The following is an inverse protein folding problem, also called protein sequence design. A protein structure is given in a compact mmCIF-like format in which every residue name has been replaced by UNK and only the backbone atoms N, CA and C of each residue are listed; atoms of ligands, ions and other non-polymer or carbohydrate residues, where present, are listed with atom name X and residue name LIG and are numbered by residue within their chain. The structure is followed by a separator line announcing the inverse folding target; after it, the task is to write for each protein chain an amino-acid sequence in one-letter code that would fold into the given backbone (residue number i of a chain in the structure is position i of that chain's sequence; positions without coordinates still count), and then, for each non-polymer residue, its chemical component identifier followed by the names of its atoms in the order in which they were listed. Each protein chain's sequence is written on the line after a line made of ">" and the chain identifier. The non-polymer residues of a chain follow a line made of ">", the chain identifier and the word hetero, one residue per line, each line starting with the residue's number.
data_IF_854295904668
#
_entry.id   IF_854295904668
#
_cell.length_a   1.000
_cell.length_b   1.000
_cell.length_c   1.000
_cell.angle_alpha   90.00
_cell.angle_beta   90.00
_cell.angle_gamma   90.00
#
_symmetry.space_group_name_H-M   'P 1'
#
loop_
_entity.id
_entity.type
_entity.pdbx_description
1 polymer ?
#
# COMPACT_ATOMS: atom_id res chain seq x y z
N UNK A 1 -15.08 -0.52 -17.02
CA UNK A 1 -13.68 0.89 -16.85
C UNK A 1 -13.23 -0.52 -15.68
N UNK A 2 -12.23 -0.06 -15.40
CA UNK A 2 -11.08 -0.94 -14.39
C UNK A 2 -12.16 -0.40 -12.88
N UNK A 3 -11.95 -1.79 -12.08
CA UNK A 3 -12.52 -1.80 -10.67
C UNK A 3 -11.31 -1.37 -9.39
N UNK A 4 -11.57 -0.68 -8.21
CA UNK A 4 -10.41 -0.35 -7.75
C UNK A 4 -11.25 -1.21 -6.42
N UNK A 5 -10.38 -1.90 -6.16
CA UNK A 5 -10.78 -2.48 -4.18
C UNK A 5 -9.81 -2.02 -3.62
N UNK A 6 -10.72 -1.15 -2.23
CA UNK A 6 -9.83 -1.21 -1.36
C UNK A 6 -9.79 -1.89 0.10
N UNK A 7 -8.91 -2.40 0.10
CA UNK A 7 -8.51 -3.10 1.56
C UNK A 7 -8.38 -3.04 2.52
N UNK A 8 -8.98 -2.78 3.56
CA UNK A 8 -8.75 -2.46 5.10
C UNK A 8 -9.25 -3.43 5.98
N UNK A 9 -8.10 -3.98 6.52
CA UNK A 9 -7.85 -4.08 7.92
C UNK A 9 -8.42 -3.66 9.01
N UNK A 10 -9.39 -4.37 9.70
CA UNK A 10 -10.10 -3.76 11.12
C UNK A 10 -9.56 -4.07 12.28
N UNK A 11 -9.84 -3.48 13.67
CA UNK A 11 -9.77 -4.15 14.58
C UNK A 11 -10.12 -2.99 15.70
N UNK A 12 -10.89 -2.70 16.23
CA UNK A 12 -11.93 -1.69 17.15
C UNK A 12 -11.11 -0.48 17.19
N UNK A 13 -11.29 0.02 15.54
CA UNK A 13 -10.77 1.44 15.10
C UNK A 13 -12.20 1.42 14.70
N UNK A 14 -12.98 1.91 14.91
CA UNK A 14 -14.32 2.52 14.10
C UNK A 14 -13.95 4.06 14.22
N UNK A 15 -13.79 4.57 15.75
CA UNK A 15 -13.28 6.31 14.76
C UNK A 15 -12.51 6.80 14.14
N UNK A 16 -11.60 6.02 13.43
CA UNK A 16 -10.52 6.16 12.48
C UNK A 16 -11.39 6.14 11.12
N UNK A 17 -12.28 5.02 11.04
CA UNK A 17 -13.26 4.90 9.69
C UNK A 17 -13.58 5.83 9.22
N UNK A 18 -14.51 6.79 10.03
CA UNK A 18 -15.23 7.71 9.38
C UNK A 18 -14.25 8.53 8.06
N UNK A 19 -13.03 9.41 8.52
CA UNK A 19 -12.40 9.67 7.72
C UNK A 19 -11.91 9.45 6.61
N UNK A 20 -11.41 8.14 6.79
CA UNK A 20 -11.30 7.40 5.27
C UNK A 20 -12.56 6.97 4.69
N UNK A 21 -13.84 6.91 5.06
CA UNK A 21 -15.20 6.67 4.31
C UNK A 21 -15.53 8.03 3.50
N UNK A 22 -15.21 8.94 4.57
CA UNK A 22 -15.74 10.65 3.94
C UNK A 22 -14.81 10.88 3.22
N UNK A 23 -13.29 10.64 3.14
CA UNK A 23 -12.49 11.04 2.15
C UNK A 23 -12.91 10.03 0.45
N UNK A 24 -13.08 9.19 0.62
CA UNK A 24 -13.51 8.30 -0.63
C UNK A 24 -14.68 8.14 -1.03
N UNK A 25 -15.74 8.74 -0.27
CA UNK A 25 -16.95 9.59 -0.76
C UNK A 25 -17.03 10.56 -1.46
N UNK A 26 -15.74 11.86 -1.49
CA UNK A 26 -15.34 12.85 -1.89
C UNK A 26 -14.70 12.41 -3.19
N UNK A 27 -14.10 11.12 -3.51
CA UNK A 27 -13.72 11.07 -4.73
C UNK A 27 -14.52 11.34 -6.08
N UNK A 28 -13.68 11.99 -6.99
CA UNK A 28 -14.54 12.34 -8.41
C UNK A 28 -14.34 10.76 -8.81
N UNK A 29 -13.52 10.12 -8.89
CA UNK A 29 -13.65 8.39 -9.34
C UNK A 29 -14.47 8.04 -8.58
N UNK A 30 -15.60 7.26 -9.34
CA UNK A 30 -16.87 6.84 -8.33
C UNK A 30 -16.68 5.17 -8.46
N UNK A 31 -15.71 4.61 -9.33
CA UNK A 31 -15.83 3.37 -9.75
C UNK A 31 -15.01 2.26 -8.54
N UNK A 32 -15.21 2.58 -7.22
CA UNK A 32 -14.55 2.15 -6.01
C UNK A 32 -15.33 1.39 -5.22
N UNK A 33 -14.58 0.09 -4.73
CA UNK A 33 -14.98 -0.34 -3.54
C UNK A 33 -14.58 -0.47 -2.05
N UNK A 34 -14.89 -0.47 -0.80
CA UNK A 34 -14.39 -1.33 0.33
C UNK A 34 -14.57 -2.51 0.51
N UNK A 35 -13.35 -3.09 1.51
CA UNK A 35 -13.97 -4.24 1.34
C UNK A 35 -12.71 -4.15 3.08
N UNK A 36 -13.89 -3.90 3.65
CA UNK A 36 -13.13 -4.33 5.31
C UNK A 36 -13.19 -5.54 5.64
N UNK A 37 -12.32 -5.93 6.50
CA UNK A 37 -11.79 -7.41 6.95
C UNK A 37 -11.50 -7.44 8.18
N UNK A 38 -12.29 -7.31 9.35
CA UNK A 38 -12.68 -7.51 10.66
C UNK A 38 -11.91 -8.57 11.37
N UNK A 39 -11.19 -7.70 12.44
CA UNK A 39 -10.46 -9.01 12.95
C UNK A 39 -11.75 -9.42 14.51
N UNK A 40 -11.06 -9.77 15.68
CA UNK A 40 -11.97 -10.29 17.05
C UNK A 40 -12.59 -8.80 17.49
N UNK A 41 -13.00 -7.99 16.77
CA UNK A 41 -13.40 -6.45 17.45
C UNK A 41 -14.60 -7.27 18.20
N UNK A 42 -14.79 -5.92 19.05
CA UNK A 42 -15.65 -5.33 20.10
C UNK A 42 -17.41 -5.14 19.00
N UNK A 43 -18.66 -5.20 20.29
CA UNK A 43 -19.96 -4.54 19.77
C UNK A 43 -20.06 -3.34 19.29
N UNK A 44 -19.47 -2.32 19.43
CA UNK A 44 -19.46 -0.80 18.87
C UNK A 44 -18.92 -0.75 17.85
N UNK A 45 -17.53 -1.87 17.51
CA UNK A 45 -16.97 -1.78 16.16
C UNK A 45 -17.87 -2.54 15.01
N UNK A 46 -18.45 -3.43 15.41
CA UNK A 46 -19.19 -4.44 14.07
C UNK A 46 -20.58 -3.35 13.79
N UNK A 47 -21.50 -3.11 14.63
CA UNK A 47 -22.21 -2.18 14.82
C UNK A 47 -22.05 -0.53 13.93
N UNK A 48 -20.34 -0.12 13.43
CA UNK A 48 -20.22 0.95 12.94
C UNK A 48 -20.02 0.35 11.71
N UNK A 49 -19.74 -0.86 11.70
CA UNK A 49 -19.44 -1.37 10.35
C UNK A 49 -20.60 -1.61 10.17
N UNK A 50 -21.47 -1.94 10.32
CA UNK A 50 -22.51 -2.64 9.86
C UNK A 50 -23.59 -1.36 9.38
N UNK A 51 -23.72 -0.42 10.23
CA UNK A 51 -24.16 1.31 9.59
C UNK A 51 -23.69 2.08 8.65
N UNK A 52 -21.99 1.90 8.61
CA UNK A 52 -21.75 2.00 7.05
C UNK A 52 -21.69 1.28 6.20
N UNK A 53 -22.07 0.64 6.29
CA UNK A 53 -21.96 -0.92 4.84
C UNK A 53 -23.46 -0.37 4.34
N UNK A 54 -24.35 -0.08 5.48
CA UNK A 54 -25.83 -0.06 5.19
C UNK A 54 -26.10 1.73 4.15
N UNK A 55 -25.21 2.49 4.95
CA UNK A 55 -25.62 3.74 4.33
C UNK A 55 -24.59 4.08 3.06
N UNK A 56 -23.44 3.57 2.80
CA UNK A 56 -22.60 3.33 1.84
C UNK A 56 -22.79 2.03 0.96
N UNK A 57 -23.34 2.10 -0.30
CA UNK A 57 -23.55 0.63 -0.81
C UNK A 57 -22.39 0.13 -1.31
N UNK A 58 -20.75 1.21 -1.46
CA UNK A 58 -20.00 0.80 -2.17
C UNK A 58 -18.93 0.27 -0.66
N UNK A 59 -19.22 0.30 0.70
CA UNK A 59 -18.35 -0.14 1.52
C UNK A 59 -19.61 -1.77 1.83
N UNK A 60 -18.49 -2.52 2.18
CA UNK A 60 -18.57 -4.31 2.65
C UNK A 60 -17.70 -4.58 3.65
N UNK A 61 -18.14 -5.59 4.39
CA UNK A 61 -17.55 -5.96 5.75
C UNK A 61 -17.75 -7.61 6.25
N UNK A 62 -16.53 -8.01 6.44
CA UNK A 62 -16.17 -9.48 6.67
C UNK A 62 -15.76 -9.81 7.76
N UNK A 63 -15.70 -10.77 8.51
CA UNK A 63 -15.06 -11.11 9.52
C UNK A 63 -13.98 -11.81 9.31
N UNK A 64 -12.61 -11.58 9.65
CA UNK A 64 -11.39 -11.87 9.37
C UNK A 64 -11.56 -13.16 9.47
N UNK A 65 -11.03 -14.51 8.92
CA UNK A 65 -10.68 -16.17 8.82
C UNK A 65 -10.02 -16.18 10.13
N UNK A 66 -9.88 -17.52 10.64
CA UNK A 66 -9.02 -17.44 11.95
C UNK A 66 -7.38 -18.03 11.75
N UNK A 67 -7.58 -18.69 10.09
CA UNK A 67 -6.49 -19.43 9.55
C UNK A 67 -5.32 -18.12 9.22
N UNK A 68 -5.92 -16.88 8.97
CA UNK A 68 -5.33 -15.34 8.51
C UNK A 68 -4.99 -14.76 9.35
N UNK A 69 -4.31 -14.50 10.65
CA UNK A 69 -4.18 -13.87 11.85
C UNK A 69 -3.65 -12.51 11.43
N UNK A 70 -4.21 -11.88 11.88
CA UNK A 70 -3.61 -10.33 12.15
C UNK A 70 -3.69 -9.40 10.83
N UNK A 71 -2.89 -8.04 10.50
CA UNK A 71 -3.24 -7.33 9.46
C UNK A 71 -2.88 -8.39 7.79
N UNK A 72 -1.54 -8.78 8.07
CA UNK A 72 -1.38 -9.83 6.80
C UNK A 72 -2.43 -10.13 6.39
N UNK A 73 -2.80 -11.26 7.33
CA UNK A 73 -3.72 -12.27 6.68
C UNK A 73 -5.00 -11.52 6.70
N UNK A 74 -5.38 -10.48 7.21
CA UNK A 74 -6.34 -10.06 6.10
C UNK A 74 -6.16 -9.46 5.09
N UNK A 75 -5.32 -8.92 5.06
CA UNK A 75 -4.88 -8.09 3.44
C UNK A 75 -5.01 -9.09 2.69
N UNK A 76 -4.42 -10.46 3.05
CA UNK A 76 -4.63 -12.04 2.26
C UNK A 76 -5.71 -12.61 1.90
N UNK A 77 -6.95 -12.22 2.87
CA UNK A 77 -8.09 -12.59 2.62
C UNK A 77 -8.44 -11.76 1.41
N UNK A 78 -8.03 -9.94 1.65
CA UNK A 78 -8.79 -9.08 0.85
C UNK A 78 -8.10 -9.29 -0.65
N UNK A 79 -6.74 -9.94 -0.69
CA UNK A 79 -6.24 -10.67 -2.31
C UNK A 79 -7.15 -11.64 -2.75
N UNK A 80 -7.76 -12.22 -1.52
CA UNK A 80 -8.59 -13.70 -2.27
C UNK A 80 -9.63 -13.07 -2.59
N UNK A 81 -10.58 -12.18 -2.24
CA UNK A 81 -12.07 -11.57 -2.60
C UNK A 81 -11.52 -10.82 -3.92
N UNK A 82 -10.45 -10.46 -4.43
CA UNK A 82 -10.46 -9.57 -5.85
C UNK A 82 -10.59 -10.43 -6.45
N UNK A 83 -11.43 -9.69 -7.44
CA UNK A 83 -12.00 -10.64 -8.84
C UNK A 83 -10.95 -10.44 -9.49
N UNK A 84 -10.79 -10.67 -10.89
CA UNK A 84 -9.61 -10.84 -12.14
C UNK A 84 -9.50 -10.06 -12.38
N UNK A 85 -9.93 -8.47 -12.77
CA UNK A 85 -9.68 -7.31 -13.36
C UNK A 85 -9.77 -6.20 -12.00
N UNK A 86 -9.87 -6.62 -11.01
CA UNK A 86 -9.69 -5.64 -9.53
C UNK A 86 -8.06 -5.09 -9.94
N UNK A 87 -7.75 -3.81 -9.60
CA UNK A 87 -6.72 -3.21 -8.75
C UNK A 87 -7.28 -2.58 -7.70
N UNK A 88 -6.02 -3.41 -6.45
CA UNK A 88 -6.15 -3.50 -5.07
C UNK A 88 -4.99 -2.48 -4.56
N UNK A 89 -5.93 -1.73 -3.45
CA UNK A 89 -5.19 -0.52 -3.05
C UNK A 89 -5.43 -1.50 -1.20
N UNK A 90 -4.52 -1.43 -0.07
CA UNK A 90 -4.11 -1.79 0.91
C UNK A 90 -4.12 -0.44 1.78
N UNK A 91 -4.97 0.06 2.26
CA UNK A 91 -5.15 1.08 3.21
C UNK A 91 -5.26 0.68 4.87
N UNK A 92 -5.13 1.46 6.00
CA UNK A 92 -5.06 1.15 7.18
C UNK A 92 -6.17 1.63 7.77
N UNK A 93 -6.84 1.61 9.00
CA UNK A 93 -7.81 2.27 9.52
C UNK A 93 -8.13 4.17 9.59
N UNK A 94 -6.61 4.05 9.56
CA UNK A 94 -6.28 5.77 9.59
C UNK A 94 -5.46 6.65 8.70
N UNK A 95 -5.68 5.81 7.56
CA UNK A 95 -5.43 6.57 5.98
C UNK A 95 -6.60 6.93 5.62
N UNK A 96 -6.29 8.31 4.68
CA UNK A 96 -7.29 8.86 3.75
C UNK A 96 -6.71 9.09 2.51
N UNK A 97 -7.50 9.25 1.37
CA UNK A 97 -7.18 9.90 0.05
C UNK A 97 -6.79 11.61 0.04
N UNK A 98 -5.38 11.77 -0.46
CA UNK A 98 -4.87 12.81 0.03
C UNK A 98 -5.37 14.06 -0.81
N UNK A 99 -6.69 13.99 -1.85
CA UNK A 99 -6.97 15.12 -2.77
C UNK A 99 -8.35 14.16 -3.42
N UNK A 100 -9.11 14.96 -3.79
CA UNK A 100 -10.83 14.56 -3.82
C UNK A 100 -10.79 13.89 -5.25
N UNK A 101 -9.72 14.38 -6.04
CA UNK A 101 -9.05 13.63 -7.65
C UNK A 101 -8.17 12.82 -7.74
N UNK A 102 -7.52 12.57 -6.56
CA UNK A 102 -6.00 11.31 -6.57
C UNK A 102 -6.64 9.68 -7.21
N UNK A 103 -7.81 9.58 -6.90
CA UNK A 103 -8.35 7.81 -7.45
C UNK A 103 -8.30 8.17 -8.89
N UNK A 104 -8.83 9.30 -9.36
CA UNK A 104 -9.20 9.87 -10.59
C UNK A 104 -7.88 9.77 -11.24
N UNK A 105 -7.08 10.34 -11.19
CA UNK A 105 -5.67 10.76 -11.69
C UNK A 105 -4.90 9.23 -11.55
N UNK A 106 -5.11 8.59 -10.74
CA UNK A 106 -4.52 7.32 -10.40
C UNK A 106 -5.24 5.98 -11.51
N UNK A 107 -6.49 6.19 -11.27
CA UNK A 107 -7.11 5.08 -12.66
C UNK A 107 -7.14 5.59 -14.15
N UNK A 108 -6.79 6.42 -14.08
CA UNK A 108 -6.63 7.04 -15.57
C UNK A 108 -5.06 6.87 -15.77
N UNK A 109 -4.09 6.78 -15.08
CA UNK A 109 -2.99 6.14 -15.59
C UNK A 109 -2.81 4.69 -15.76
N UNK A 110 -3.38 3.93 -15.01
CA UNK A 110 -3.65 2.42 -15.93
C UNK A 110 -4.27 2.43 -16.78
N UNK A 111 -5.08 2.83 -17.29
CA UNK A 111 -6.49 3.09 -17.92
C UNK A 111 -5.37 3.08 -19.39
N UNK A 112 -5.21 2.03 -20.35
CA UNK A 112 -4.58 2.01 -21.92
C UNK A 112 -4.69 2.81 -22.54
N UNK A 113 -4.02 3.92 -23.30
CA UNK A 113 -3.75 5.16 -24.22
C UNK A 113 -4.03 4.34 -25.55
N UNK A 114 -3.73 2.89 -25.92
CA UNK A 114 -3.03 2.48 -26.76
C UNK A 114 -3.48 0.75 -26.22
N UNK A 115 -3.94 0.14 -27.20
CA UNK A 115 -3.87 -1.50 -27.78
C UNK A 115 -2.94 -2.17 -27.51
N UNK A 116 -1.72 -1.16 -27.55
CA UNK A 116 -0.39 -1.83 -27.60
C UNK A 116 0.24 -2.06 -26.14
N UNK A 117 -0.21 -1.22 -25.17
CA UNK A 117 0.20 -0.90 -24.33
C UNK A 117 -0.65 -2.25 -23.31
N UNK A 118 0.63 -2.72 -22.53
CA UNK A 118 -0.23 -3.90 -21.67
C UNK A 118 0.05 -2.88 -20.13
N UNK A 119 -1.09 -3.02 -19.37
CA UNK A 119 -0.94 -2.44 -18.29
C UNK A 119 0.31 -2.83 -17.07
N UNK A 120 0.45 -1.92 -16.12
CA UNK A 120 1.36 -2.24 -15.26
C UNK A 120 0.99 -3.15 -14.07
N UNK A 121 2.23 -4.14 -13.69
CA UNK A 121 1.29 -4.75 -12.48
C UNK A 121 1.39 -3.90 -11.23
N UNK A 122 2.53 -2.98 -10.99
CA UNK A 122 1.97 -1.91 -9.71
C UNK A 122 2.27 -0.64 -10.45
N UNK A 123 1.53 0.03 -9.33
CA UNK A 123 1.71 1.56 -9.60
C UNK A 123 1.66 1.78 -8.10
N UNK A 124 3.43 2.85 -8.40
CA UNK A 124 3.75 2.90 -7.11
C UNK A 124 3.62 4.57 -6.90
N UNK A 125 2.84 5.07 -6.07
CA UNK A 125 3.10 6.22 -5.61
C UNK A 125 3.40 7.13 -4.51
N UNK A 126 3.38 8.46 -4.09
CA UNK A 126 3.77 8.35 -2.68
C UNK A 126 2.24 8.55 -1.80
N UNK A 127 3.22 8.59 -0.57
CA UNK A 127 1.98 8.72 0.41
C UNK A 127 2.46 9.65 1.58
N UNK A 128 1.92 10.13 3.06
CA UNK A 128 2.63 11.62 3.39
C UNK A 128 2.02 10.89 4.92
N UNK A 129 3.16 11.14 5.78
CA UNK A 129 2.23 11.03 7.24
C UNK A 129 2.03 12.42 7.82
N UNK A 130 1.11 12.50 8.95
CA UNK A 130 0.05 13.11 9.41
C UNK A 130 0.27 12.92 10.94
N UNK A 131 0.41 14.12 11.86
CA UNK A 131 0.24 13.96 13.10
C UNK A 131 -0.94 13.61 13.55
N UNK A 132 -0.80 13.50 15.01
CA UNK A 132 -2.61 13.26 15.62
C UNK A 132 -3.17 14.68 15.48
N UNK A 133 -2.95 15.66 15.04
CA UNK A 133 -3.31 16.98 14.74
C UNK A 133 -3.63 17.14 12.96
N UNK A 134 -3.18 16.24 12.56
CA UNK A 134 -3.57 16.30 11.33
C UNK A 134 -2.63 16.80 10.21
N UNK A 135 -1.38 17.57 10.89
CA UNK A 135 0.00 18.68 10.35
C UNK A 135 0.31 17.58 9.59
N UNK A 136 0.96 17.65 7.96
CA UNK A 136 1.17 16.59 7.11
C UNK A 136 2.80 16.73 7.14
N UNK A 137 3.88 15.95 7.24
CA UNK A 137 4.79 16.18 7.42
C UNK A 137 5.30 15.04 6.87
N UNK A 138 6.36 13.67 6.75
CA UNK A 138 7.51 13.68 5.81
C UNK A 138 6.65 12.87 4.60
N UNK A 139 7.13 12.91 4.01
CA UNK A 139 6.52 11.99 2.60
C UNK A 139 7.42 10.48 2.57
N UNK A 140 6.78 9.82 1.66
CA UNK A 140 7.31 8.53 1.67
C UNK A 140 7.84 8.36 -0.23
N UNK A 141 8.95 7.80 -0.37
CA UNK A 141 9.00 7.89 -1.65
C UNK A 141 9.99 6.68 -1.92
N UNK A 142 9.85 6.47 -2.93
CA UNK A 142 10.15 4.95 -3.83
C UNK A 142 11.52 5.09 -5.26
N UNK A 143 12.39 6.07 -5.04
CA UNK A 143 12.94 6.23 -5.69
C UNK A 143 12.99 7.09 -6.81
N UNK A 144 11.62 8.12 -6.62
CA UNK A 144 11.03 9.33 -7.23
C UNK A 144 12.26 10.53 -6.97
N UNK A 145 12.71 11.07 -7.97
CA UNK A 145 13.73 12.31 -8.09
C UNK A 145 12.80 13.55 -7.53
N UNK A 146 13.55 14.22 -6.71
CA UNK A 146 13.26 15.27 -5.97
C UNK A 146 12.43 16.43 -6.76
N UNK A 147 11.74 16.98 -6.10
CA UNK A 147 10.91 18.28 -6.55
C UNK A 147 11.69 18.98 -7.67
N UNK A 148 11.31 19.40 -8.78
CA UNK A 148 11.11 20.37 -9.73
C UNK A 148 9.74 20.76 -9.63
N UNK A 149 9.66 21.72 -8.99
CA UNK A 149 8.24 22.42 -8.60
C UNK A 149 7.60 23.22 -9.99
N UNK A 150 7.04 22.22 -10.91
CA UNK A 150 6.35 21.84 -12.16
C UNK A 150 5.39 21.24 -11.90
N UNK A 151 4.67 22.25 -11.31
CA UNK A 151 2.87 21.61 -11.38
C UNK A 151 2.02 21.21 -12.94
N UNK A 152 2.47 20.37 -13.71
CA UNK A 152 1.92 19.81 -14.86
C UNK A 152 1.99 18.49 -15.28
N UNK A 153 0.83 17.34 -14.55
CA UNK A 153 0.77 16.57 -14.95
C UNK A 153 2.05 15.25 -14.24
N UNK A 154 1.31 14.24 -13.08
CA UNK A 154 2.19 13.38 -12.65
C UNK A 154 2.63 12.69 -13.54
N UNK A 155 4.48 13.10 -13.67
CA UNK A 155 5.42 12.20 -14.16
C UNK A 155 4.93 11.01 -13.64
N UNK A 156 5.11 10.61 -15.27
CA UNK A 156 5.19 8.87 -14.62
C UNK A 156 6.48 8.35 -15.15
N UNK A 157 7.16 7.37 -14.59
CA UNK A 157 8.17 6.56 -15.46
C UNK A 157 8.22 4.90 -14.60
N UNK A 158 8.23 4.30 -16.03
CA UNK A 158 7.81 2.95 -15.81
C UNK A 158 9.13 2.17 -15.88
N UNK A 159 9.18 1.10 -15.01
CA UNK A 159 10.53 0.42 -14.61
C UNK A 159 10.66 -1.37 -14.76
N UNK A 160 11.42 -1.72 -15.25
CA UNK A 160 11.32 -3.32 -15.62
C UNK A 160 11.72 -4.14 -14.38
N UNK A 161 11.82 -5.17 -14.40
CA UNK A 161 11.90 -5.97 -13.17
C UNK A 161 13.08 -5.97 -12.20
N UNK A 162 14.35 -5.89 -13.10
CA UNK A 162 15.63 -5.88 -13.07
C UNK A 162 16.29 -4.43 -12.48
N UNK A 163 15.64 -3.25 -13.00
CA UNK A 163 15.29 -2.05 -11.84
C UNK A 163 14.77 -2.04 -10.94
N UNK A 164 13.58 -2.48 -10.58
CA UNK A 164 12.99 -2.35 -9.63
C UNK A 164 13.74 -3.70 -8.12
N UNK A 165 13.99 -4.60 -9.00
CA UNK A 165 15.08 -5.32 -7.86
C UNK A 165 16.47 -5.23 -7.20
N UNK A 166 16.89 -3.94 -8.36
CA UNK A 166 18.03 -2.99 -7.74
C UNK A 166 17.64 -2.40 -6.96
N UNK A 167 16.80 -1.46 -6.78
CA UNK A 167 15.92 -0.85 -5.99
C UNK A 167 15.37 -1.54 -4.68
N UNK A 168 15.02 -2.03 -4.74
CA UNK A 168 14.85 -3.00 -3.57
C UNK A 168 16.53 -3.43 -2.68
N UNK A 169 17.31 -4.01 -3.49
CA UNK A 169 18.92 -4.23 -3.01
C UNK A 169 19.24 -2.99 -3.05
N UNK A 170 19.15 -2.06 -2.98
CA UNK A 170 19.81 -0.65 -2.35
C UNK A 170 18.55 -0.28 -1.10
N UNK A 171 18.17 -1.15 -1.06
CA UNK A 171 17.11 -0.87 0.34
C UNK A 171 16.11 0.04 0.52
N UNK A 172 16.08 0.53 -0.98
CA UNK A 172 14.41 1.29 -1.02
C UNK A 172 13.29 -0.07 -0.94
N UNK A 173 11.94 0.48 -0.06
CA UNK A 173 10.71 -0.41 -0.21
C UNK A 173 9.47 0.59 -1.27
N UNK A 174 8.94 0.36 -1.73
CA UNK A 174 7.43 0.86 -2.19
C UNK A 174 6.74 1.04 -1.06
N UNK A 175 6.32 2.54 -0.40
CA UNK A 175 5.25 2.30 0.42
C UNK A 175 3.82 1.48 -0.58
N UNK A 176 3.62 1.06 1.41
CA UNK A 176 2.62 -0.24 0.82
C UNK A 176 1.23 0.35 0.62
N UNK A 177 1.14 1.27 1.60
CA UNK A 177 -0.57 2.01 0.82
C UNK A 177 -0.44 2.97 -0.18
N UNK A 178 0.43 3.50 -0.03
CA UNK A 178 0.69 4.07 -1.56
C UNK A 178 1.05 3.35 -3.15
N UNK A 179 0.87 2.09 -2.61
CA UNK A 179 1.27 1.15 -4.31
C UNK A 179 0.16 0.33 -4.38
N UNK A 180 -0.77 0.98 -5.59
CA UNK A 180 -1.45 -0.05 -6.39
C UNK A 180 -0.99 -1.34 -7.07
N UNK A 181 -2.10 -2.23 -6.55
CA UNK A 181 -2.14 -3.74 -7.35
C UNK A 181 -2.46 -3.88 -8.34
N UNK A 182 -1.97 -4.22 -9.20
CA UNK A 182 -2.80 -4.61 -10.43
C UNK A 182 -2.93 -6.43 -11.11
N UNK A 183 -4.00 -6.41 -11.65
CA UNK A 183 -4.57 -7.87 -12.00
C UNK A 183 -3.28 -8.66 -12.49
N UNK A 184 -1.80 -8.39 -12.77
CA UNK A 184 -1.01 -8.81 -12.91
C UNK A 184 -0.26 -9.10 -12.02
N UNK A 185 -0.07 -8.62 -11.27
CA UNK A 185 0.51 -9.02 -10.05
C UNK A 185 -0.34 -9.86 -8.83
N UNK A 186 -1.45 -9.47 -8.88
CA UNK A 186 -2.20 -10.51 -8.17
C UNK A 186 -2.27 -11.80 -8.60
N UNK A 187 -2.37 -12.42 -9.78
CA UNK A 187 -2.67 -13.53 -10.85
C UNK A 187 -1.23 -13.77 -9.84
N UNK A 188 -0.31 -13.63 -9.86
CA UNK A 188 0.92 -14.37 -9.71
C UNK A 188 1.74 -14.60 -8.18
N UNK A 189 0.97 -13.11 -7.69
CA UNK A 189 1.24 -13.29 -6.12
C UNK A 189 0.00 -12.91 -5.51
N UNK A 190 -0.63 -13.50 -5.06
CA UNK A 190 -1.64 -13.88 -3.38
C UNK A 190 -2.04 -13.44 -2.49
N UNK A 191 -1.13 -13.83 -1.74
CA UNK A 191 -0.63 -13.87 -0.13
C UNK A 191 0.95 -13.69 0.27
N UNK A 192 -0.02 -12.44 1.47
CA UNK A 192 1.51 -12.54 2.04
C UNK A 192 2.19 -13.38 3.17
N UNK A 193 3.26 -13.42 3.53
CA UNK A 193 3.93 -14.84 4.04
C UNK A 193 3.75 -15.00 5.98
N UNK A 194 2.70 -16.09 6.32
CA UNK A 194 2.29 -15.86 7.30
C UNK A 194 3.28 -15.94 8.43
N UNK A 195 4.35 -16.35 8.35
CA UNK A 195 5.55 -16.10 9.51
C UNK A 195 5.77 -15.01 10.27
N UNK A 196 5.36 -13.56 9.05
CA UNK A 196 5.91 -11.73 8.89
C UNK A 196 4.86 -11.38 9.31
N UNK A 197 4.75 -10.86 10.68
CA UNK A 197 3.88 -9.68 11.57
C UNK A 197 4.11 -8.36 10.83
N UNK A 198 5.63 -7.93 10.83
CA UNK A 198 5.86 -6.34 10.46
C UNK A 198 6.26 -5.86 9.08
N UNK A 199 6.65 -7.18 8.58
CA UNK A 199 7.59 -6.72 7.35
C UNK A 199 7.59 -7.81 6.42
N UNK A 200 6.04 -8.23 6.13
CA UNK A 200 5.51 -8.98 5.12
C UNK A 200 4.92 -8.22 3.69
N UNK A 201 5.10 -6.80 4.14
CA UNK A 201 5.10 -6.13 2.86
C UNK A 201 6.48 -6.16 2.29
N UNK A 202 7.29 -5.92 2.36
CA UNK A 202 8.74 -5.96 1.69
C UNK A 202 8.98 -7.36 1.57
N UNK A 203 8.38 -8.74 2.50
CA UNK A 203 8.76 -9.89 1.48
C UNK A 203 8.43 -10.09 0.32
N UNK A 204 6.59 -9.43 0.55
CA UNK A 204 5.87 -9.34 -0.47
C UNK A 204 6.59 -9.18 -2.07
N UNK A 205 7.17 -7.90 -1.86
CA UNK A 205 7.72 -7.10 -2.79
C UNK A 205 8.90 -7.64 -3.62
N UNK A 206 9.96 -8.26 -2.53
CA UNK A 206 11.01 -9.18 -2.72
C UNK A 206 10.83 -10.54 -3.41
N UNK A 207 9.98 -10.89 -3.20
CA UNK A 207 8.88 -12.22 -4.00
C UNK A 207 8.40 -11.82 -5.13
N UNK A 208 7.55 -10.42 -5.48
CA UNK A 208 7.34 -10.20 -6.51
C UNK A 208 8.23 -9.74 -7.82
N UNK A 209 9.30 -9.05 -7.21
CA UNK A 209 10.86 -8.88 -8.10
C UNK A 209 11.66 -10.31 -8.74
N UNK A 210 11.05 -11.28 -8.40
CA UNK A 210 11.54 -12.31 -9.17
C UNK A 210 10.69 -12.85 -10.35
N UNK A 211 9.50 -12.28 -10.28
CA UNK A 211 8.43 -12.92 -11.52
C UNK A 211 8.63 -11.86 -12.48
N UNK A 212 8.85 -12.91 -13.63
CA UNK A 212 8.83 -11.88 -15.20
C UNK A 212 8.07 -12.61 -15.83
N UNK A 213 7.43 -11.77 -16.65
CA UNK A 213 7.97 -10.07 -16.72
C UNK A 213 7.09 -9.75 -16.05
N UNK A 214 7.82 -8.05 -15.14
CA UNK A 214 7.17 -7.26 -14.29
C UNK A 214 7.05 -5.82 -14.49
N UNK A 215 6.32 -5.60 -14.76
CA UNK A 215 5.96 -3.98 -15.19
C UNK A 215 5.56 -3.21 -13.85
N UNK A 216 6.54 -2.04 -13.56
CA UNK A 216 6.40 -1.11 -12.61
C UNK A 216 6.55 0.29 -13.09
N UNK A 217 4.66 1.06 -12.60
CA UNK A 217 5.21 2.31 -13.39
C UNK A 217 5.18 3.38 -11.91
N UNK A 218 5.79 4.24 -11.88
CA UNK A 218 5.99 5.08 -10.63
C UNK A 218 4.90 6.69 -10.97
N UNK A 219 4.31 7.17 -10.25
CA UNK A 219 3.53 8.09 -10.67
C UNK A 219 3.86 9.17 -9.19
N UNK A 220 4.17 10.12 -9.83
CA UNK A 220 4.50 11.56 -8.97
C UNK A 220 3.09 12.30 -8.71
N UNK A 221 2.35 11.17 -7.99
CA UNK A 221 1.02 11.47 -7.36
C UNK A 221 0.78 11.20 -5.56
N UNK A 222 0.57 12.34 -5.18
CA UNK A 222 0.23 12.12 -3.39
C UNK A 222 -0.79 11.48 -3.25
N UNK A 223 -0.56 10.10 -3.27
CA UNK A 223 -2.21 9.25 -3.24
C UNK A 223 -2.81 9.16 -1.76
N UNK A 224 -2.33 9.02 -0.92
CA UNK A 224 -2.66 8.83 0.81
C UNK A 224 -1.70 9.46 1.96
N UNK A 225 -3.02 10.10 2.55
CA UNK A 225 -2.53 10.20 3.71
C UNK A 225 -2.46 9.42 5.17
N UNK A 226 -1.35 8.99 5.92
CA UNK A 226 -1.17 7.93 6.69
C UNK A 226 -1.14 8.25 8.11
N UNK A 227 -1.51 8.18 9.16
CA UNK A 227 -1.19 8.63 10.51
C UNK A 227 0.13 7.75 10.97
N UNK A 228 1.13 8.68 11.40
CA UNK A 228 2.51 8.82 12.12
C UNK A 228 2.60 7.71 13.17
N UNK A 229 1.55 7.29 14.48
CA UNK A 229 1.25 6.47 15.31
C UNK A 229 1.40 5.12 14.94
N UNK A 230 1.47 4.26 13.38
CA UNK A 230 1.16 3.24 13.21
C UNK A 230 1.67 2.05 14.00
N UNK A 231 1.06 0.82 14.35
CA UNK A 231 1.66 -0.48 14.75
C UNK A 231 3.05 -0.90 15.05
N UNK A 232 3.77 -0.46 13.40
CA UNK A 232 5.10 -0.90 13.09
C UNK A 232 6.09 -0.19 13.70
N UNK A 233 6.13 1.04 14.65
CA UNK A 233 6.95 1.67 15.40
C UNK A 233 7.28 1.27 16.61
N UNK A 234 6.21 0.24 17.38
CA UNK A 234 6.70 0.08 18.59
C UNK A 234 7.42 -1.23 19.32
N UNK A 235 7.61 -2.55 18.14
CA UNK A 235 8.35 -3.49 18.21
C UNK A 235 9.54 -3.50 17.22
N UNK A 236 10.75 -2.61 17.31
CA UNK A 236 11.78 -2.34 16.65
C UNK A 236 12.65 -3.56 16.77
N UNK A 237 13.20 -4.23 17.54
CA UNK A 237 13.73 -5.83 17.37
C UNK A 237 13.04 -6.77 16.82
N UNK A 238 11.78 -7.02 16.77
CA UNK A 238 11.24 -8.25 15.85
C UNK A 238 10.91 -7.61 14.55
N UNK A 239 11.03 -6.47 14.27
CA UNK A 239 10.98 -5.70 12.86
C UNK A 239 12.50 -5.76 12.10
N UNK A 240 13.69 -5.68 13.17
CA UNK A 240 14.87 -6.18 12.69
C UNK A 240 14.92 -7.36 12.18
N UNK A 241 14.70 -8.33 12.93
CA UNK A 241 14.90 -9.33 13.26
C UNK A 241 14.05 -10.08 11.42
N UNK A 242 13.09 -8.87 11.16
CA UNK A 242 12.00 -10.13 10.05
C UNK A 242 12.35 -9.24 8.74
N UNK A 243 12.87 -8.00 8.74
CA UNK A 243 14.02 -7.42 7.93
C UNK A 243 15.01 -8.33 7.23
N UNK A 244 15.79 -8.58 8.28
CA UNK A 244 17.04 -9.70 7.97
C UNK A 244 16.78 -10.93 6.92
N UNK A 245 15.50 -11.55 7.58
CA UNK A 245 15.19 -12.51 7.45
C UNK A 245 15.01 -12.23 5.49
N UNK A 246 13.93 -11.66 5.40
CA UNK A 246 13.36 -11.12 4.34
C UNK A 246 14.36 -10.94 3.09
N UNK A 247 15.94 -9.69 3.37
CA UNK A 247 16.59 -9.58 2.83
C UNK A 247 17.80 -11.46 2.72
N UNK A 248 17.47 -12.30 3.81
CA UNK A 248 18.38 -13.44 3.45
C UNK A 248 17.91 -14.09 2.63
N UNK A 249 16.43 -14.52 2.46
CA UNK A 249 15.35 -14.74 1.64
C UNK A 249 15.80 -14.74 0.29
N UNK A 250 15.93 -13.11 -0.48
CA UNK A 250 15.91 -12.57 -1.37
C UNK A 250 17.30 -12.91 -1.91
N UNK A 251 18.38 -12.16 -1.11
CA UNK A 251 19.36 -11.98 -1.70
C UNK A 251 20.61 -12.96 -1.72
N UNK A 252 20.47 -13.80 -0.15
CA UNK A 252 21.23 -15.12 0.02
C UNK A 252 22.37 -14.29 1.33
N UNK A 253 23.66 -14.51 0.71
CA UNK A 253 24.49 -14.05 1.77
C UNK A 253 24.84 -12.37 1.78
N UNK A 254 24.43 -11.79 0.28
CA UNK A 254 24.32 -10.44 0.05
C UNK A 254 23.54 -9.47 0.95
N UNK A 255 22.71 -10.30 1.89
CA UNK A 255 21.34 -9.70 2.40
C UNK A 255 21.46 -8.75 3.19
N UNK A 256 23.00 -8.43 4.07
CA UNK A 256 23.81 -7.31 4.70
C UNK A 256 23.44 -5.61 3.71
N UNK A 257 23.98 -6.16 2.92
CA UNK A 257 23.86 -5.17 1.67
C UNK A 257 22.84 -4.21 2.07
N UNK A 258 21.69 -4.54 1.22
CA UNK A 258 20.37 -3.63 1.47
C UNK A 258 20.19 -3.48 2.89
N UNK A 259 20.15 -4.77 3.43
CA UNK A 259 20.02 -4.27 5.38
C UNK A 259 20.40 -2.88 5.90
N UNK A 260 21.97 -2.87 5.12
CA UNK A 260 22.94 -1.17 5.41
C UNK A 260 22.24 -0.36 5.10
N UNK A 261 21.83 -0.24 3.88
CA UNK A 261 21.58 0.88 2.96
C UNK A 261 20.30 1.59 3.37
N UNK A 262 19.65 0.47 3.46
CA UNK A 262 17.86 0.71 4.24
C UNK A 262 17.65 1.39 5.25
N UNK A 263 18.94 1.29 6.38
CA UNK A 263 18.81 2.02 7.50
C UNK A 263 20.11 3.16 7.54
N UNK A 264 20.85 2.95 6.94
CA UNK A 264 21.84 4.41 6.48
C UNK A 264 20.81 5.59 5.55
N UNK A 265 19.89 5.09 4.75
CA UNK A 265 18.64 5.97 3.99
C UNK A 265 17.65 6.54 4.99
N UNK A 266 17.50 5.49 5.96
CA UNK A 266 16.62 6.48 7.01
C UNK A 266 17.16 7.62 7.36
N UNK A 267 18.55 7.45 8.13
CA UNK A 267 19.04 8.30 9.17
C UNK A 267 19.15 9.56 8.19
N UNK A 268 19.60 9.54 7.04
CA UNK A 268 19.71 11.17 6.10
C UNK A 268 18.85 11.14 6.34
N UNK A 269 17.40 10.72 5.88
CA UNK A 269 15.86 11.31 5.45
C UNK A 269 15.83 11.98 6.54
N UNK A 270 16.29 11.72 7.94
CA UNK A 270 15.74 12.41 9.11
C UNK A 270 16.81 13.63 9.49
N UNK A 271 17.95 13.83 8.79
CA UNK A 271 18.46 14.95 8.91
C UNK A 271 18.13 15.98 7.39
N UNK A 272 17.55 15.28 6.26
CA UNK A 272 16.90 16.72 5.03
C UNK A 272 15.55 17.37 5.56
N UNK A 273 14.99 17.01 6.87
CA UNK A 273 13.65 17.71 6.93
C UNK A 273 14.14 18.05 8.56
N UNK A 274 15.11 18.23 9.32
CA UNK A 274 15.32 19.09 10.14
C UNK A 274 15.67 20.29 9.76
#
# INVERSE_FOLDING_TARGET
>A
MPSLLIVVPTLDSYVLLSHLVESLQQQTWTSWRVQFIDGPSGLEHRQWLERCCRLEPRCHWVPQVPDLPGIFGAMTQGFMMAQLDDWVLFWGSDDWAAAPDVLSQLMTSVTPHDLLQSSPDLVVCRGRYADSQGRLGRRTAFGMVSDSGRADRAASHDLNAVEYRRRLFLGATPPHQATLFGPGAIRRLRSYHEGLRLTADLDYFLRLSRVEPLKIRLLDLELVHMADAGVSGQQTRRRLQEVRLCYRFAFGWSWWVPFLTRYARRLMSRFVHS
#
